data_IF_613656801437
#
_entry.id   IF_613656801437
#
_cell.length_a   1.000
_cell.length_b   1.000
_cell.length_c   1.000
_cell.angle_alpha   90.00
_cell.angle_beta   90.00
_cell.angle_gamma   90.00
#
_symmetry.space_group_name_H-M   'P 1'
#
loop_
_entity.id
_entity.type
_entity.pdbx_description
1 polymer ?
#
# COMPACT_ATOMS: atom_id res chain seq x y z
N UNK A 1 24.15 14.29 12.49
CA UNK A 1 23.48 14.61 11.01
C UNK A 1 21.67 14.08 11.47
N UNK A 2 20.95 14.75 11.32
CA UNK A 2 19.80 13.95 11.29
C UNK A 2 19.52 13.20 9.86
N UNK A 3 19.40 11.88 9.98
CA UNK A 3 19.04 11.05 8.66
C UNK A 3 17.75 11.28 8.15
N UNK A 4 17.63 11.95 7.54
CA UNK A 4 15.65 12.15 7.29
C UNK A 4 15.69 10.77 6.63
N UNK A 5 14.10 10.27 7.45
CA UNK A 5 13.59 9.30 7.20
C UNK A 5 12.91 9.45 5.55
N UNK A 6 13.22 8.06 5.07
CA UNK A 6 13.28 8.12 3.62
C UNK A 6 11.66 7.46 3.27
N UNK A 7 10.96 7.68 1.91
CA UNK A 7 9.78 7.57 2.25
C UNK A 7 9.33 5.90 2.50
N UNK A 8 10.58 4.94 2.42
CA UNK A 8 10.28 3.58 2.15
C UNK A 8 10.55 3.41 3.72
N UNK A 9 11.04 3.82 4.60
CA UNK A 9 10.97 3.87 5.74
C UNK A 9 9.94 4.33 6.60
N UNK A 10 9.62 5.40 6.83
CA UNK A 10 8.28 5.55 7.35
C UNK A 10 6.68 4.96 6.36
N UNK A 11 6.83 4.23 5.13
CA UNK A 11 5.92 3.40 4.96
C UNK A 11 6.05 2.27 5.79
N UNK A 12 6.47 1.63 5.95
CA UNK A 12 7.02 0.65 7.08
C UNK A 12 6.47 0.86 8.41
N UNK A 13 7.36 1.62 8.62
CA UNK A 13 6.55 2.62 10.26
C UNK A 13 5.19 2.58 10.57
N UNK A 14 4.74 2.79 8.88
CA UNK A 14 3.21 2.73 9.08
C UNK A 14 2.63 1.74 9.34
N UNK A 15 3.38 1.09 8.24
CA UNK A 15 2.61 -0.92 8.56
C UNK A 15 2.92 -1.52 9.71
N UNK A 16 3.88 -0.87 10.66
CA UNK A 16 4.19 -1.48 11.53
C UNK A 16 3.35 -1.23 12.90
N UNK A 17 2.62 -0.23 12.66
CA UNK A 17 1.71 0.58 14.03
C UNK A 17 0.52 0.03 13.91
N UNK A 18 0.18 -0.77 14.70
CA UNK A 18 -0.90 -1.50 15.43
C UNK A 18 -2.39 -0.28 15.40
N UNK A 19 -2.33 1.17 15.29
CA UNK A 19 -3.46 1.55 15.42
C UNK A 19 -3.58 1.81 14.22
N UNK A 20 -3.27 2.17 12.76
CA UNK A 20 -3.15 2.08 11.60
C UNK A 20 -3.75 0.88 10.60
N UNK A 21 -3.59 -0.57 11.84
CA UNK A 21 -3.94 -1.79 10.97
C UNK A 21 -4.99 -2.05 10.46
N UNK A 22 -6.30 -1.12 10.68
CA UNK A 22 -7.61 -1.05 9.90
C UNK A 22 -7.68 -0.95 9.04
N UNK A 23 -6.68 0.48 8.81
CA UNK A 23 -6.62 1.15 7.26
C UNK A 23 -5.41 0.55 6.05
N UNK A 24 -4.48 0.32 6.83
CA UNK A 24 -3.49 -0.42 6.16
C UNK A 24 -2.44 -1.32 7.05
N UNK A 25 -2.19 -2.36 6.19
CA UNK A 25 -1.81 -3.57 6.86
C UNK A 25 -0.58 -4.43 6.22
N UNK A 26 -0.10 -5.43 6.35
CA UNK A 26 0.89 -6.20 5.95
C UNK A 26 -0.26 -6.90 5.09
N UNK A 27 -0.58 -7.90 4.08
CA UNK A 27 -0.96 -9.35 3.74
C UNK A 27 -0.36 -10.26 4.64
N UNK A 28 -1.63 -11.20 4.86
CA UNK A 28 -0.87 -12.39 6.01
C UNK A 28 0.62 -12.98 5.63
N UNK A 29 0.85 -13.39 4.63
CA UNK A 29 2.26 -13.70 3.89
C UNK A 29 3.24 -13.20 4.00
N UNK A 30 2.95 -11.54 4.21
CA UNK A 30 4.02 -10.50 4.29
C UNK A 30 4.71 -10.44 3.13
N UNK A 31 3.92 -10.23 2.18
CA UNK A 31 4.83 -10.16 1.07
C UNK A 31 4.36 -8.78 -0.07
N UNK A 32 2.95 -8.28 0.76
CA UNK A 32 2.40 -7.33 0.36
C UNK A 32 1.44 -6.49 1.85
N UNK A 33 1.47 -5.50 0.67
CA UNK A 33 0.79 -4.81 1.98
C UNK A 33 -0.92 -4.36 1.26
N UNK A 34 -1.86 -4.09 1.76
CA UNK A 34 -3.30 -3.69 1.53
C UNK A 34 -3.54 -2.55 2.22
N UNK A 35 -4.41 -1.67 1.41
CA UNK A 35 -5.04 -0.21 1.58
C UNK A 35 -6.61 -0.67 2.10
N UNK A 36 -6.80 -0.89 2.95
CA UNK A 36 -8.40 -1.33 3.03
C UNK A 36 -9.11 0.02 2.57
N UNK A 37 -9.11 0.91 3.64
CA UNK A 37 -10.28 2.40 2.79
C UNK A 37 -9.03 3.44 1.96
N UNK A 38 -8.88 3.57 0.71
CA UNK A 38 -7.84 4.32 0.56
C UNK A 38 -8.42 5.88 0.97
N UNK A 39 -9.59 6.56 1.07
CA UNK A 39 -10.02 7.70 1.47
C UNK A 39 -10.09 7.89 2.95
N UNK A 40 -10.42 6.89 3.76
CA UNK A 40 -10.20 7.41 5.09
C UNK A 40 -8.74 7.30 5.59
N UNK A 41 -7.51 6.24 4.91
CA UNK A 41 -6.43 6.01 5.34
C UNK A 41 -5.47 7.50 4.91
N UNK A 42 -6.20 7.92 3.42
CA UNK A 42 -5.69 9.58 2.51
C UNK A 42 -6.06 10.63 4.24
N UNK A 43 -7.26 10.58 4.40
CA UNK A 43 -8.00 11.74 5.52
C UNK A 43 -7.60 11.36 6.81
N UNK A 44 -7.12 10.22 7.64
CA UNK A 44 -6.78 10.05 9.12
C UNK A 44 -5.15 9.61 8.88
N UNK A 45 -4.31 8.89 8.06
CA UNK A 45 -2.74 8.72 8.17
C UNK A 45 -2.05 9.79 7.61
N UNK A 46 -2.19 10.30 5.92
CA UNK A 46 -1.59 10.41 5.38
C UNK A 46 -1.25 12.09 5.93
N UNK A 47 -2.20 12.89 6.82
CA UNK A 47 -1.90 14.27 7.40
C UNK A 47 -0.64 14.44 8.51
N UNK A 48 -0.93 13.08 8.95
CA UNK A 48 -0.03 12.69 10.39
C UNK A 48 1.68 12.44 10.05
N UNK A 49 1.37 11.48 9.01
CA UNK A 49 2.88 11.03 8.46
C UNK A 49 2.91 11.86 7.41
N UNK A 50 2.97 12.55 6.38
CA UNK A 50 2.96 13.64 5.52
C UNK A 50 2.41 14.52 5.26
N UNK A 51 2.61 15.70 4.63
CA UNK A 51 2.40 17.44 4.95
C UNK A 51 1.42 17.65 3.60
N UNK A 52 0.51 16.55 3.54
CA UNK A 52 -0.87 16.48 2.73
C UNK A 52 -1.69 14.92 2.60
N UNK A 53 -3.08 15.50 2.95
CA UNK A 53 -3.92 14.12 2.64
C UNK A 53 -4.18 13.51 1.15
N UNK A 54 -3.50 13.11 0.19
CA UNK A 54 -3.64 12.97 -1.17
C UNK A 54 -3.09 11.60 -1.60
N UNK A 55 -4.47 10.95 -1.56
CA UNK A 55 -3.87 9.33 -1.65
C UNK A 55 -2.94 9.34 -3.28
N UNK A 56 -3.05 9.77 -4.10
CA UNK A 56 -2.78 10.03 -5.46
C UNK A 56 -1.02 10.21 -5.53
N UNK A 57 -1.01 11.21 -4.85
CA UNK A 57 0.61 11.62 -4.28
C UNK A 57 1.16 10.40 -3.30
N UNK A 58 0.58 9.49 -2.61
CA UNK A 58 0.96 8.06 -2.01
C UNK A 58 1.50 7.17 -3.19
N UNK A 59 0.44 7.19 -3.68
CA UNK A 59 0.35 6.05 -5.11
C UNK A 59 1.69 6.36 -6.12
N UNK A 60 2.00 7.70 -6.45
CA UNK A 60 2.79 8.09 -6.99
C UNK A 60 4.30 7.63 -6.14
N UNK A 61 4.60 8.18 -5.05
CA UNK A 61 5.52 7.88 -4.45
C UNK A 61 6.10 6.12 -4.85
N UNK A 62 4.55 5.51 -4.53
CA UNK A 62 5.18 3.79 -4.47
C UNK A 62 5.47 3.82 -6.11
N UNK A 63 5.12 4.27 -6.67
CA UNK A 63 5.11 3.96 -8.33
C UNK A 63 6.96 4.21 -8.66
N UNK A 64 7.11 5.66 -7.68
CA UNK A 64 8.57 5.54 -8.03
C UNK A 64 9.62 5.08 -7.14
N UNK A 65 8.97 4.50 -6.45
CA UNK A 65 10.01 3.13 -5.93
C UNK A 65 9.83 2.01 -6.50
N UNK A 66 8.86 1.72 -7.85
CA UNK A 66 9.10 0.20 -7.87
C UNK A 66 7.64 -0.43 -7.51
N UNK A 67 6.78 0.14 -6.61
CA UNK A 67 5.93 -0.84 -5.98
C UNK A 67 4.71 -1.37 -7.20
N UNK A 68 3.88 -2.23 -7.73
CA UNK A 68 3.19 -2.29 -8.39
C UNK A 68 1.92 -2.82 -7.78
N UNK A 69 0.72 -1.91 -8.14
CA UNK A 69 -0.76 -2.67 -7.17
C UNK A 69 -1.07 -3.93 -8.08
N UNK A 70 -1.83 -4.81 -7.25
CA UNK A 70 -2.14 -6.33 -7.39
C UNK A 70 -3.94 -5.77 -7.91
N UNK A 71 -4.03 -6.17 -9.02
CA UNK A 71 -5.45 -6.49 -9.74
C UNK A 71 -6.28 -7.87 -8.92
N UNK A 72 -6.69 -7.53 -7.88
CA UNK A 72 -8.48 -8.30 -6.82
C UNK A 72 -8.70 -9.10 -7.73
N UNK A 73 -9.05 -8.69 -9.61
CA UNK A 73 -9.81 -9.27 -10.22
C UNK A 73 -9.66 -10.89 -10.16
N UNK A 74 -8.48 -11.14 -9.77
CA UNK A 74 -8.40 -13.20 -9.99
C UNK A 74 -8.55 -13.38 -8.96
N UNK A 75 -8.65 -13.01 -7.57
CA UNK A 75 -9.32 -13.67 -6.51
C UNK A 75 -10.55 -13.40 -6.41
N UNK A 76 -11.49 -12.90 -7.12
CA UNK A 76 -13.10 -12.52 -7.32
C UNK A 76 -13.98 -14.01 -8.08
N UNK A 77 -13.15 -14.96 -8.71
CA UNK A 77 -13.38 -15.52 -9.73
C UNK A 77 -13.49 -17.06 -9.58
N UNK A 78 -13.68 -17.62 -8.17
CA UNK A 78 -13.33 -18.82 -7.92
C UNK A 78 -15.13 -19.11 -6.96
N UNK A 79 -15.80 -18.20 -7.15
CA UNK A 79 -17.01 -18.92 -6.83
C UNK A 79 -18.31 -17.73 -7.73
N UNK A 80 -19.00 -18.83 -8.47
CA UNK A 80 -19.88 -17.92 -9.74
C UNK A 80 -19.28 -17.59 -10.85
N UNK A 81 -20.13 -19.22 -11.99
CA UNK A 81 -20.22 -19.02 -13.48
C UNK A 81 -21.08 -17.79 -13.95
N UNK A 82 -20.90 -17.07 -14.71
CA UNK A 82 -21.52 -16.40 -16.17
C UNK A 82 -21.63 -15.08 -15.00
N UNK A 83 -21.17 -13.95 -16.56
CA UNK A 83 -21.45 -12.46 -16.16
C UNK A 83 -20.30 -11.79 -16.79
N UNK A 84 -20.04 -11.46 -17.83
CA UNK A 84 -19.38 -10.10 -18.57
C UNK A 84 -20.21 -8.85 -18.00
N UNK A 85 -19.91 -8.32 -17.56
CA UNK A 85 -20.56 -6.91 -16.53
C UNK A 85 -19.39 -5.90 -16.01
N UNK A 86 -19.47 -4.82 -16.68
CA UNK A 86 -18.89 -3.24 -15.81
C UNK A 86 -18.08 -3.44 -15.02
N UNK A 87 -16.78 -2.80 -15.59
CA UNK A 87 -15.72 -2.14 -14.72
C UNK A 87 -16.10 -1.05 -13.97
N UNK A 88 -16.61 -0.89 -13.17
CA UNK A 88 -16.79 0.38 -11.90
C UNK A 88 -16.28 0.05 -10.82
N UNK A 89 -14.83 0.45 -10.98
CA UNK A 89 -13.48 0.94 -10.35
C UNK A 89 -14.46 1.88 -8.22
N UNK A 90 -15.11 1.05 -7.94
CA UNK A 90 -15.34 1.94 -6.87
C UNK A 90 -14.25 2.46 -5.93
N UNK A 91 -14.40 3.42 -6.21
CA UNK A 91 -12.96 4.67 -5.83
C UNK A 91 -12.46 4.08 -4.40
N UNK A 92 -13.46 3.57 -3.51
CA UNK A 92 -12.92 2.75 -1.86
C UNK A 92 -12.85 1.84 -1.99
N UNK A 93 -12.77 1.07 -3.43
CA UNK A 93 -11.99 -0.40 -3.31
C UNK A 93 -11.10 -0.33 -2.84
N UNK A 94 -10.44 -1.42 -1.86
CA UNK A 94 -9.34 -1.82 -0.94
C UNK A 94 -8.40 -2.00 -1.88
N UNK A 95 -7.12 -1.81 -1.89
CA UNK A 95 -5.92 -1.62 -3.04
C UNK A 95 -4.94 -2.62 -2.32
N UNK A 96 -3.97 -3.47 -2.94
CA UNK A 96 -3.01 -4.18 -2.56
C UNK A 96 -1.88 -3.62 -3.16
N UNK A 97 -0.45 -3.48 -2.76
CA UNK A 97 0.97 -3.37 -3.40
C UNK A 97 1.91 -4.16 -2.98
N UNK A 98 2.37 -4.70 -3.70
CA UNK A 98 3.66 -5.26 -3.70
C UNK A 98 5.28 -4.80 -4.24
N UNK A 99 6.25 -5.28 -3.66
CA UNK A 99 7.42 -5.16 -4.37
C UNK A 99 8.67 -6.03 -3.57
N UNK A 100 9.89 -6.88 -4.42
CA UNK A 100 10.60 -8.11 -4.18
C UNK A 100 10.69 -7.70 -3.12
N UNK A 101 11.41 -6.62 -2.70
CA UNK A 101 12.53 -6.10 -1.48
C UNK A 101 12.00 -5.59 -0.19
N UNK A 102 10.13 -5.19 -0.25
CA UNK A 102 9.46 -4.67 0.42
C UNK A 102 8.89 -5.70 1.10
N UNK A 103 9.05 -6.45 2.79
CA UNK A 103 9.11 -7.42 3.54
C UNK A 103 8.39 -7.30 4.78
N UNK A 104 7.73 -7.84 5.31
CA UNK A 104 7.10 -7.46 7.10
C UNK A 104 8.35 -8.46 7.64
N UNK A 105 9.25 -8.87 7.19
CA UNK A 105 10.30 -9.58 8.26
C UNK A 105 11.42 -8.85 7.66
N UNK A 106 12.00 -8.24 6.70
CA UNK A 106 13.17 -7.92 6.38
C UNK A 106 13.28 -6.81 5.72
N UNK A 107 13.90 -6.19 7.02
CA UNK A 107 13.95 -4.68 7.04
C UNK A 107 15.57 -4.32 6.70
N UNK A 108 16.22 -5.11 6.66
CA UNK A 108 17.45 -5.43 6.01
C UNK A 108 17.44 -5.03 4.40
N UNK A 109 16.48 -5.13 3.88
CA UNK A 109 16.49 -5.10 2.41
C UNK A 109 15.53 -3.74 1.96
N UNK A 110 15.36 -2.73 2.84
CA UNK A 110 15.03 -1.59 2.92
C UNK A 110 15.67 -0.49 1.71
N UNK A 111 17.18 -0.41 2.24
CA UNK A 111 18.15 0.80 2.09
C UNK A 111 17.74 0.21 -0.03
N UNK A 112 17.70 -1.43 -0.05
CA UNK A 112 18.03 -1.68 -1.77
C UNK A 112 16.60 -0.80 -2.64
N UNK A 113 15.95 -0.46 -1.87
CA UNK A 113 14.93 -0.21 -2.71
C UNK A 113 14.94 1.42 -2.91
N UNK A 114 15.34 1.88 -4.15
CA UNK A 114 15.88 3.12 -4.61
C UNK A 114 14.81 4.25 -5.37
N UNK A 115 14.50 5.02 -5.10
CA UNK A 115 13.69 5.81 -6.21
C UNK A 115 14.44 5.53 -7.53
N UNK A 116 13.65 5.80 -8.52
CA UNK A 116 13.81 5.59 -9.99
C UNK A 116 14.28 7.05 -10.50
#
# INVERSE_FOLDING_TARGET
>A
MVQKTTFIQKLYAILSDSSFQHLIHWHPEGQSFIVEDPAEFARQVLPKEYKHGNFTSFVRQLNLYGFHKLNRSYHRHTHSAGGASHGGSSENESCEFRHAKFLRERVELLPEIRRK
#
